data_IF_046376258305
#
_entry.id   IF_046376258305
#
_cell.length_a   1.000
_cell.length_b   1.000
_cell.length_c   1.000
_cell.angle_alpha   90.00
_cell.angle_beta   90.00
_cell.angle_gamma   90.00
#
_symmetry.space_group_name_H-M   'P 1'
#
loop_
_entity.id
_entity.type
_entity.pdbx_description
1 polymer ?
#
# COMPACT_ATOMS: atom_id res chain seq x y z
N UNK A 1 2.97 -19.39 -29.71
CA UNK A 1 2.77 -18.80 -28.55
C UNK A 1 1.69 -17.73 -29.87
N UNK A 2 0.72 -17.67 -29.95
CA UNK A 2 -0.32 -16.25 -29.81
C UNK A 2 0.08 -15.03 -29.52
N UNK A 3 0.63 -13.82 -29.64
CA UNK A 3 1.42 -13.07 -28.77
C UNK A 3 -0.22 -11.92 -28.62
N UNK A 4 -0.67 -11.91 -27.56
CA UNK A 4 -2.44 -11.24 -27.33
C UNK A 4 -1.56 -9.90 -26.79
N UNK A 5 -2.41 -9.04 -28.27
CA UNK A 5 -2.17 -7.37 -27.51
C UNK A 5 -2.67 -7.05 -26.30
N UNK A 6 -1.53 -6.59 -25.26
CA UNK A 6 -2.56 -6.27 -23.61
C UNK A 6 -2.84 -5.08 -23.88
N UNK A 7 -3.84 -5.18 -22.03
CA UNK A 7 -4.12 -3.62 -21.86
C UNK A 7 -3.88 -4.13 -20.24
N UNK A 8 -3.01 -2.81 -19.93
CA UNK A 8 -2.89 -3.16 -18.39
C UNK A 8 -3.76 -1.95 -18.10
N UNK A 9 -3.95 -2.59 -16.75
CA UNK A 9 -4.47 -1.42 -15.92
C UNK A 9 -3.87 -1.63 -14.35
N UNK A 10 -3.96 -0.22 -13.95
CA UNK A 10 -3.07 -0.40 -12.35
C UNK A 10 -3.87 -1.13 -11.35
N UNK A 11 -3.23 -1.27 -10.42
CA UNK A 11 -4.16 -1.77 -9.28
C UNK A 11 -4.89 -0.52 -8.39
N UNK A 12 -4.79 0.98 -8.46
CA UNK A 12 -5.69 2.07 -8.15
C UNK A 12 -6.98 1.89 -9.44
N UNK A 13 -6.72 1.43 -10.43
CA UNK A 13 -7.91 2.03 -11.77
C UNK A 13 -8.86 0.46 -11.64
N UNK A 14 -8.13 -0.61 -10.93
CA UNK A 14 -8.48 -1.64 -10.57
C UNK A 14 -9.46 -1.76 -9.19
N UNK A 15 -8.56 -1.24 -8.33
CA UNK A 15 -9.91 -0.71 -6.82
C UNK A 15 -11.15 -0.07 -6.86
N UNK A 16 -10.79 1.12 -8.19
CA UNK A 16 -11.91 1.91 -8.30
C UNK A 16 -13.38 1.04 -9.19
N UNK A 17 -12.78 0.63 -10.18
CA UNK A 17 -13.41 -0.31 -10.66
C UNK A 17 -14.44 -1.07 -9.50
N UNK A 18 -13.97 -2.17 -8.56
CA UNK A 18 -14.51 -2.72 -7.60
C UNK A 18 -14.86 -2.02 -6.47
N UNK A 19 -14.84 -0.83 -6.22
CA UNK A 19 -15.61 0.20 -5.07
C UNK A 19 -16.45 0.49 -6.25
N UNK A 20 -16.58 0.92 -7.30
CA UNK A 20 -17.72 1.51 -8.19
C UNK A 20 -18.54 0.40 -8.64
N UNK A 21 -18.22 -0.10 -9.52
CA UNK A 21 -19.25 -0.63 -10.70
C UNK A 21 -19.79 -2.16 -9.77
N UNK A 22 -18.44 -2.39 -8.79
CA UNK A 22 -19.21 -4.06 -8.11
C UNK A 22 -19.58 -3.77 -6.70
N UNK A 23 -19.24 -2.78 -5.88
CA UNK A 23 -19.43 -2.31 -4.52
C UNK A 23 -20.87 -1.23 -4.93
N UNK A 24 -20.96 -0.81 -5.87
CA UNK A 24 -22.18 0.02 -5.89
C UNK A 24 -21.95 1.39 -5.40
N UNK A 25 -20.84 1.64 -5.18
CA UNK A 25 -20.40 3.19 -3.92
C UNK A 25 -21.19 4.40 -4.97
N UNK A 26 -21.15 5.40 -4.26
CA UNK A 26 -21.38 6.94 -5.04
C UNK A 26 -19.64 7.04 -5.31
N UNK A 27 -19.81 7.61 -6.29
CA UNK A 27 -18.51 8.42 -6.84
C UNK A 27 -17.92 9.02 -5.54
N UNK A 28 -18.31 9.86 -4.49
CA UNK A 28 -17.89 10.47 -3.41
C UNK A 28 -17.54 9.17 -2.10
N UNK A 29 -18.43 8.29 -1.79
CA UNK A 29 -18.02 7.39 -1.07
C UNK A 29 -16.69 6.92 -1.49
N UNK A 30 -16.72 6.23 -2.84
CA UNK A 30 -15.54 5.54 -2.89
C UNK A 30 -14.09 6.64 -3.17
N UNK A 31 -14.45 7.93 -3.87
CA UNK A 31 -13.35 8.82 -3.72
C UNK A 31 -12.23 8.70 -2.30
N UNK A 32 -13.45 9.02 -1.14
CA UNK A 32 -13.03 9.15 0.40
C UNK A 32 -12.48 7.90 0.91
N UNK A 33 -12.94 6.21 0.51
CA UNK A 33 -12.41 4.99 0.75
C UNK A 33 -11.13 4.93 0.24
N UNK A 34 -11.25 5.71 -0.79
CA UNK A 34 -9.49 5.33 -1.89
C UNK A 34 -8.57 6.89 -1.00
N UNK A 35 -9.14 7.20 -0.49
CA UNK A 35 -8.26 8.74 0.00
C UNK A 35 -7.62 9.55 -0.37
N UNK A 36 -8.45 9.98 -1.76
CA UNK A 36 -8.09 10.81 -2.99
C UNK A 36 -9.35 11.57 -3.27
N UNK A 37 -8.89 12.71 -4.14
CA UNK A 37 -9.82 13.83 -4.66
C UNK A 37 -11.30 13.13 -5.45
N UNK A 38 -12.12 13.69 -5.27
CA UNK A 38 -13.37 13.42 -6.04
C UNK A 38 -13.02 13.54 -7.62
N UNK A 39 -12.39 14.80 -7.88
CA UNK A 39 -11.90 14.68 -9.36
C UNK A 39 -10.69 13.72 -9.74
N UNK A 40 -9.83 13.18 -8.75
CA UNK A 40 -8.97 12.41 -9.11
C UNK A 40 -9.48 10.88 -9.00
N UNK A 41 -10.32 10.16 -8.43
CA UNK A 41 -11.46 9.32 -8.55
C UNK A 41 -12.21 9.37 -9.80
N UNK A 42 -12.89 10.56 -10.65
CA UNK A 42 -13.65 10.82 -11.32
C UNK A 42 -12.49 10.10 -12.79
N UNK A 43 -11.21 11.05 -13.10
CA UNK A 43 -10.32 10.59 -13.83
C UNK A 43 -9.96 8.61 -13.96
N UNK A 44 -9.35 7.93 -12.74
CA UNK A 44 -9.30 6.87 -12.63
C UNK A 44 -10.31 5.89 -13.22
N UNK A 45 -11.34 6.22 -12.33
CA UNK A 45 -12.66 5.30 -13.14
C UNK A 45 -12.71 5.61 -14.28
N UNK A 46 -12.58 6.44 -14.88
CA UNK A 46 -13.10 6.73 -16.59
C UNK A 46 -11.77 5.91 -17.39
N UNK A 47 -10.79 6.27 -16.97
CA UNK A 47 -9.24 5.74 -17.42
C UNK A 47 -9.48 4.40 -17.21
N UNK A 48 -10.43 3.53 -16.10
CA UNK A 48 -10.30 2.39 -16.45
C UNK A 48 -11.01 1.65 -17.47
N UNK A 49 -12.53 2.35 -17.27
CA UNK A 49 -13.89 1.83 -18.36
C UNK A 49 -13.06 1.96 -19.53
N UNK A 50 -12.57 3.15 -19.81
CA UNK A 50 -11.45 2.90 -21.06
C UNK A 50 -10.99 1.86 -21.79
N UNK A 51 -10.13 1.48 -20.53
CA UNK A 51 -9.14 0.34 -20.59
C UNK A 51 -9.76 -1.16 -20.92
N UNK A 52 -10.81 -1.15 -19.56
CA UNK A 52 -11.78 -2.26 -20.01
C UNK A 52 -12.05 -2.53 -21.34
N UNK A 53 -12.98 -1.18 -21.85
CA UNK A 53 -13.77 -1.43 -22.83
C UNK A 53 -12.82 -1.48 -24.01
N UNK A 54 -11.63 -0.90 -24.38
CA UNK A 54 -10.83 -1.35 -25.19
C UNK A 54 -10.07 -2.92 -25.36
N UNK A 55 -9.94 -3.40 -24.04
CA UNK A 55 -9.47 -4.78 -24.14
C UNK A 55 -10.83 -5.66 -24.39
N UNK A 56 -11.64 -5.60 -24.04
CA UNK A 56 -13.50 -6.83 -24.11
C UNK A 56 -13.26 -6.37 -26.02
N UNK A 57 -13.10 -4.85 -26.39
CA UNK A 57 -13.69 -4.89 -27.93
C UNK A 57 -12.57 -5.53 -28.68
N UNK A 58 -10.75 -5.12 -28.64
CA UNK A 58 -10.70 -5.60 -29.53
C UNK A 58 -9.64 -7.00 -29.01
N UNK A 59 -10.33 -7.96 -28.24
CA UNK A 59 -9.65 -8.71 -28.19
C UNK A 59 -8.43 -8.93 -27.02
N UNK A 60 -7.76 -7.92 -26.30
CA UNK A 60 -6.66 -7.88 -25.42
C UNK A 60 -6.58 -8.47 -24.96
N UNK A 61 -5.55 -9.12 -23.71
CA UNK A 61 -5.56 -9.10 -22.47
C UNK A 61 -5.40 -8.53 -21.84
N UNK A 62 -6.06 -8.32 -20.46
CA UNK A 62 -6.28 -7.73 -19.80
C UNK A 62 -5.32 -8.06 -18.20
N UNK A 63 -4.19 -7.12 -17.83
CA UNK A 63 -3.17 -7.13 -17.20
C UNK A 63 -2.92 -6.41 -16.12
N UNK A 64 -3.07 -6.34 -14.72
CA UNK A 64 -3.28 -5.60 -14.15
C UNK A 64 -1.49 -5.71 -13.40
N UNK A 65 -1.09 -3.98 -13.59
CA UNK A 65 0.10 -4.10 -13.27
C UNK A 65 0.76 -2.40 -12.28
N UNK A 66 1.63 -2.43 -12.16
CA UNK A 66 1.86 -1.09 -10.99
C UNK A 66 0.94 -0.13 -10.72
N UNK A 67 0.80 1.05 -10.41
CA UNK A 67 -0.06 2.08 -9.30
C UNK A 67 0.53 2.56 -8.39
N UNK A 68 0.21 3.35 -8.00
CA UNK A 68 0.99 3.91 -6.57
C UNK A 68 -0.26 3.11 -5.35
N UNK A 69 0.04 2.06 -4.36
CA UNK A 69 -0.51 1.21 -3.68
C UNK A 69 0.39 1.33 -2.24
N UNK A 70 -0.25 1.52 -1.24
CA UNK A 70 0.55 0.91 0.34
C UNK A 70 -0.02 -0.10 0.91
N UNK A 71 1.07 -1.14 0.86
CA UNK A 71 0.98 -2.35 1.37
C UNK A 71 0.42 -1.91 2.70
N UNK A 72 -0.57 -2.27 3.24
CA UNK A 72 -0.80 -2.26 4.69
C UNK A 72 0.09 -3.02 5.47
N UNK A 73 0.73 -3.48 6.21
CA UNK A 73 1.62 -3.86 7.19
C UNK A 73 1.04 -4.17 8.40
N UNK A 74 0.34 -5.43 8.63
CA UNK A 74 -0.01 -5.70 10.09
C UNK A 74 0.36 -5.35 10.79
N UNK A 75 1.44 -5.11 11.16
CA UNK A 75 2.10 -4.41 12.59
C UNK A 75 2.45 -2.97 12.62
N UNK A 76 1.81 -2.49 11.66
CA UNK A 76 2.07 -0.84 11.81
C UNK A 76 1.07 -0.07 12.78
N UNK A 77 2.14 0.50 13.40
CA UNK A 77 1.67 1.14 14.79
C UNK A 77 1.97 0.66 16.09
N UNK A 78 2.02 -1.24 15.68
CA UNK A 78 2.68 -1.83 17.29
C UNK A 78 3.79 -1.39 17.58
N UNK A 79 4.04 -1.42 18.89
CA UNK A 79 5.59 -0.99 19.85
C UNK A 79 6.23 -1.91 19.60
N UNK A 80 7.14 -1.72 19.24
CA UNK A 80 8.32 -3.02 19.44
C UNK A 80 8.64 -2.72 21.13
N UNK A 81 9.50 -3.59 21.83
CA UNK A 81 10.17 -3.24 23.25
C UNK A 81 11.31 -3.66 23.15
N UNK A 82 11.98 -3.10 23.14
CA UNK A 82 14.12 -3.15 22.97
C UNK A 82 14.38 -3.35 24.51
N UNK A 83 15.36 -4.00 24.88
CA UNK A 83 16.13 -4.32 25.78
C UNK A 83 17.45 -3.82 25.56
N UNK A 84 18.00 -3.05 26.25
CA UNK A 84 19.61 -2.68 25.92
C UNK A 84 20.74 -3.66 26.60
N UNK A 85 21.40 -5.13 26.27
CA UNK A 85 22.10 -5.88 27.16
C UNK A 85 23.48 -5.08 28.01
N UNK A 86 23.57 -3.71 27.93
CA UNK A 86 24.98 -3.62 28.64
C UNK A 86 24.18 -2.65 29.81
N UNK A 87 23.41 -1.79 29.28
CA UNK A 87 22.99 -1.13 31.01
C UNK A 87 21.20 -1.29 31.23
N UNK A 88 21.01 -2.59 30.36
CA UNK A 88 19.64 -2.72 31.08
C UNK A 88 18.75 -1.93 30.76
N UNK A 89 18.40 -0.88 30.30
CA UNK A 89 17.33 0.04 29.38
C UNK A 89 16.59 -0.67 28.94
N UNK A 90 15.05 -0.30 28.94
CA UNK A 90 13.61 -0.91 28.15
C UNK A 90 13.00 0.31 27.31
N UNK A 91 12.87 0.16 26.14
CA UNK A 91 12.17 0.98 25.78
C UNK A 91 11.48 0.73 24.42
N UNK A 92 10.12 1.86 24.16
CA UNK A 92 9.56 1.45 22.48
C UNK A 92 9.59 1.85 21.60
N UNK A 93 9.62 1.75 20.50
CA UNK A 93 9.80 1.84 19.59
C UNK A 93 8.78 1.33 18.41
N UNK A 94 7.95 2.75 17.70
CA UNK A 94 6.64 1.82 16.72
C UNK A 94 7.43 1.21 15.54
N UNK A 95 6.44 0.09 15.55
CA UNK A 95 6.90 -0.50 13.88
C UNK A 95 6.65 0.24 12.60
N UNK A 96 7.50 0.53 11.85
CA UNK A 96 7.29 1.69 10.92
C UNK A 96 8.59 2.90 10.83
N UNK A 97 8.49 3.68 11.92
CA UNK A 97 8.92 4.62 12.59
C UNK A 97 10.70 5.43 11.90
N UNK A 98 10.87 4.46 10.95
CA UNK A 98 12.24 4.65 10.36
C UNK A 98 13.28 4.37 10.93
N UNK A 99 13.44 4.12 11.81
CA UNK A 99 14.61 3.38 12.61
C UNK A 99 14.57 2.03 11.91
N UNK A 100 15.54 1.72 11.35
CA UNK A 100 16.25 0.38 10.71
C UNK A 100 16.48 -0.07 12.20
N UNK A 101 16.91 -1.97 12.57
CA UNK A 101 17.03 -2.28 13.70
C UNK A 101 18.74 -2.64 13.59
N UNK A 102 19.33 -1.98 12.93
CA UNK A 102 20.94 -1.62 12.55
C UNK A 102 21.24 -0.47 13.05
N UNK A 103 20.16 0.52 13.44
CA UNK A 103 21.35 1.83 13.19
C UNK A 103 20.32 2.32 15.12
N UNK A 104 19.97 1.12 15.56
CA UNK A 104 19.41 1.41 16.97
C UNK A 104 20.82 1.52 17.92
N UNK A 105 20.89 2.40 18.60
CA UNK A 105 21.26 2.84 20.38
C UNK A 105 20.51 2.97 21.41
N UNK A 106 21.45 2.45 21.96
CA UNK A 106 20.48 3.04 23.81
C UNK A 106 20.49 4.16 23.75
N UNK A 107 19.48 4.84 24.13
CA UNK A 107 19.15 6.06 24.64
C UNK A 107 19.85 6.55 25.83
N UNK A 108 20.58 5.39 26.81
CA UNK A 108 20.93 5.92 28.07
C UNK A 108 22.58 5.73 27.64
N UNK A 109 22.93 4.94 26.99
CA UNK A 109 24.81 4.19 27.47
C UNK A 109 24.76 4.45 25.89
N UNK A 110 24.57 5.08 24.69
CA UNK A 110 24.79 4.76 23.45
C UNK A 110 25.37 3.26 22.58
N UNK A 111 25.05 2.35 23.84
CA UNK A 111 25.52 0.63 23.18
C UNK A 111 24.37 0.34 22.10
N UNK A 112 25.02 -0.61 21.20
CA UNK A 112 23.91 -0.87 19.73
C UNK A 112 24.21 -2.65 20.41
N UNK A 113 23.78 -3.00 21.41
CA UNK A 113 24.19 -4.13 22.14
C UNK A 113 22.57 -4.46 22.60
N UNK A 114 21.67 -4.33 21.71
CA UNK A 114 20.45 -4.35 21.52
C UNK A 114 19.39 -5.27 21.29
N UNK A 115 18.56 -6.00 22.31
CA UNK A 115 17.31 -6.99 21.98
C UNK A 115 15.89 -6.74 22.10
N UNK A 116 15.38 -7.07 21.27
CA UNK A 116 14.23 -7.10 20.62
C UNK A 116 13.41 -7.80 21.69
N UNK A 117 12.52 -7.63 22.53
CA UNK A 117 11.66 -8.63 23.45
C UNK A 117 10.28 -8.25 22.97
N UNK A 118 9.87 -9.38 22.35
CA UNK A 118 8.17 -9.65 21.85
C UNK A 118 8.28 -8.66 20.33
#
# INVERSE_FOLDING_TARGET
>A
MRNVEEVVISLEEMEALRLFDIEQMSQGAAAEKMGISHSTFHRLINKAHQKVAAALWQGKALTIEGGSYRLDHPHKNELRHFICKQCSREWDVLHGAGQSGMDMQCPNCESRDIMRQG
#
